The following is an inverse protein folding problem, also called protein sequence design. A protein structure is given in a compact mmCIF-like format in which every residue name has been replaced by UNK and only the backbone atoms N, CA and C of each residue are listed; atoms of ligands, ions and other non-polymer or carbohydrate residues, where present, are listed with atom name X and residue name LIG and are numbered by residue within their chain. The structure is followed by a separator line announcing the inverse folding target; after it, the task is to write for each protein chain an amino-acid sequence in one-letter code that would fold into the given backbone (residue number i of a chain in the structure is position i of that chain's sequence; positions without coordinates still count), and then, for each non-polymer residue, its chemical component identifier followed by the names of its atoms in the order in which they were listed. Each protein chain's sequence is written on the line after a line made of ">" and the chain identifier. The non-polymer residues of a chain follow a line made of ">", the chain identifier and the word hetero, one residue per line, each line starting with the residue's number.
data_IF_616253836406
#
_entry.id   IF_616253836406
#
_cell.length_a   1.000
_cell.length_b   1.000
_cell.length_c   1.000
_cell.angle_alpha   90.00
_cell.angle_beta   90.00
_cell.angle_gamma   90.00
#
_symmetry.space_group_name_H-M   'P 1'
#
loop_
_entity.id
_entity.type
_entity.pdbx_description
1 polymer ?
#
# COMPACT_ATOMS: atom_id res chain seq x y z
N UNK A 1 14.41 24.21 -15.02
CA UNK A 1 13.62 22.77 -14.27
C UNK A 1 14.10 23.14 -12.53
N UNK A 2 13.06 22.93 -11.95
CA UNK A 2 13.38 23.42 -10.67
C UNK A 2 13.74 22.05 -9.79
N UNK A 3 15.05 22.30 -9.16
CA UNK A 3 16.41 21.00 -8.62
C UNK A 3 15.02 20.51 -7.33
N UNK A 4 14.38 21.34 -6.46
CA UNK A 4 13.13 21.01 -5.21
C UNK A 4 12.42 20.08 -5.90
N UNK A 5 11.59 20.10 -6.85
CA UNK A 5 10.38 19.36 -7.26
C UNK A 5 11.28 17.83 -7.87
N UNK A 6 12.38 17.89 -8.35
CA UNK A 6 13.12 16.56 -8.61
C UNK A 6 13.90 16.11 -7.59
N UNK A 7 14.23 16.75 -6.49
CA UNK A 7 14.41 16.30 -4.90
C UNK A 7 12.94 15.50 -4.44
N UNK A 8 11.79 15.78 -4.60
CA UNK A 8 10.68 15.49 -4.03
C UNK A 8 9.94 14.43 -5.11
N UNK A 9 10.23 14.54 -6.12
CA UNK A 9 9.70 14.07 -7.17
C UNK A 9 10.35 12.56 -7.68
N UNK A 10 11.19 12.09 -7.28
CA UNK A 10 12.28 10.84 -7.35
C UNK A 10 12.42 9.72 -6.68
N UNK A 11 12.46 10.18 -5.36
CA UNK A 11 11.60 9.40 -4.29
C UNK A 11 10.18 8.95 -4.83
N UNK A 12 9.17 9.59 -4.71
CA UNK A 12 8.02 9.19 -5.00
C UNK A 12 7.93 8.46 -6.39
N UNK A 13 8.34 8.88 -7.68
CA UNK A 13 8.33 8.02 -8.55
C UNK A 13 9.16 6.43 -8.45
N UNK A 14 10.42 6.56 -7.74
CA UNK A 14 10.93 4.94 -7.08
C UNK A 14 10.00 4.44 -6.17
N UNK A 15 9.34 5.04 -5.49
CA UNK A 15 8.46 3.86 -4.38
C UNK A 15 7.27 3.88 -5.19
N UNK A 16 6.67 4.51 -6.15
CA UNK A 16 5.19 3.82 -7.12
C UNK A 16 6.08 3.08 -8.40
N UNK A 17 7.10 2.38 -8.49
CA UNK A 17 7.52 1.55 -9.57
C UNK A 17 7.84 0.32 -8.50
N UNK A 18 8.37 0.74 -7.79
CA UNK A 18 8.40 -0.88 -7.25
C UNK A 18 7.12 -1.85 -7.18
N UNK A 19 5.74 -1.22 -7.41
CA UNK A 19 4.65 -2.21 -7.62
C UNK A 19 4.32 -3.25 -8.54
N UNK A 20 4.98 -1.71 -9.78
CA UNK A 20 4.64 -3.28 -11.32
C UNK A 20 5.96 -3.99 -11.12
N UNK A 21 7.12 -3.11 -10.93
CA UNK A 21 8.35 -3.78 -11.09
C UNK A 21 8.21 -5.24 -10.32
N UNK A 22 7.65 -5.28 -9.13
CA UNK A 22 7.02 -6.95 -8.35
C UNK A 22 6.56 -7.68 -8.67
N UNK A 23 5.24 -6.97 -9.82
CA UNK A 23 4.49 -7.58 -10.93
C UNK A 23 5.23 -8.30 -12.31
N UNK A 24 6.29 -8.06 -12.48
CA UNK A 24 7.19 -8.01 -13.67
C UNK A 24 7.81 -9.72 -13.29
N UNK A 25 8.40 -9.40 -11.88
CA UNK A 25 9.27 -10.27 -11.56
C UNK A 25 7.87 -11.93 -10.88
N UNK A 26 7.08 -11.21 -10.65
CA UNK A 26 6.32 -12.56 -10.41
C UNK A 26 5.57 -13.34 -11.34
N UNK A 27 5.65 -12.30 -12.42
CA UNK A 27 5.70 -13.20 -13.54
C UNK A 27 6.55 -14.14 -14.61
N UNK A 28 7.67 -13.96 -14.47
CA UNK A 28 8.64 -13.94 -14.80
C UNK A 28 9.54 -14.71 -14.08
N UNK A 29 8.94 -15.07 -12.72
CA UNK A 29 8.99 -16.51 -11.98
C UNK A 29 8.17 -17.40 -12.32
N UNK A 30 6.93 -17.00 -12.70
CA UNK A 30 5.86 -18.26 -11.92
C UNK A 30 5.54 -18.56 -14.11
N UNK A 31 6.16 -17.91 -15.12
CA UNK A 31 6.29 -18.29 -16.59
C UNK A 31 7.13 -18.86 -16.79
N UNK A 32 8.35 -19.37 -15.71
CA UNK A 32 8.98 -20.53 -16.25
C UNK A 32 8.49 -21.31 -15.09
N UNK A 33 7.55 -21.76 -14.91
CA UNK A 33 6.78 -23.05 -13.76
C UNK A 33 6.21 -24.07 -15.12
N UNK A 34 5.89 -25.00 -15.57
CA UNK A 34 5.61 -25.55 -16.78
C UNK A 34 4.10 -25.46 -17.22
N UNK A 35 3.66 -25.02 -15.67
CA UNK A 35 2.12 -25.30 -15.68
C UNK A 35 1.52 -23.89 -16.16
N UNK A 36 0.34 -23.32 -16.93
CA UNK A 36 -0.26 -22.24 -17.05
C UNK A 36 -1.15 -21.72 -16.55
N UNK A 37 -1.50 -22.71 -15.14
CA UNK A 37 -2.65 -22.26 -14.13
C UNK A 37 -1.69 -21.60 -12.89
N UNK A 38 -0.82 -21.75 -12.75
CA UNK A 38 0.32 -20.78 -11.90
C UNK A 38 -0.25 -19.16 -12.37
N UNK A 39 0.06 -18.80 -13.15
CA UNK A 39 -0.13 -17.39 -13.93
C UNK A 39 -1.48 -17.24 -13.54
N UNK A 40 -2.46 -17.95 -14.30
CA UNK A 40 -4.02 -17.94 -13.85
C UNK A 40 -4.49 -17.56 -12.23
N UNK A 41 -3.55 -18.71 -11.56
CA UNK A 41 -4.53 -18.14 -10.19
C UNK A 41 -3.48 -16.99 -9.66
N UNK A 42 -2.00 -16.52 -9.74
CA UNK A 42 -1.61 -15.06 -9.95
C UNK A 42 -2.76 -14.26 -10.44
N UNK A 43 -2.96 -14.13 -11.37
CA UNK A 43 -3.71 -13.00 -12.18
C UNK A 43 -5.11 -12.91 -11.44
N UNK A 44 -5.77 -14.25 -10.66
CA UNK A 44 -6.97 -13.52 -10.28
C UNK A 44 -6.58 -13.36 -8.64
N UNK A 45 -5.26 -14.02 -7.83
CA UNK A 45 -5.35 -13.88 -6.72
C UNK A 45 -4.83 -12.32 -6.53
N UNK A 46 -4.08 -11.85 -7.66
CA UNK A 46 -3.43 -9.83 -7.33
C UNK A 46 -4.85 -9.65 -7.93
N UNK A 47 -5.52 -10.08 -8.48
CA UNK A 47 -6.99 -8.83 -8.73
C UNK A 47 -7.90 -8.97 -7.00
N UNK A 48 -7.95 -9.70 -6.43
CA UNK A 48 -8.49 -10.02 -5.08
C UNK A 48 -7.62 -9.39 -4.14
N UNK A 49 -6.47 -9.20 -4.00
CA UNK A 49 -5.87 -8.43 -3.82
C UNK A 49 -5.78 -7.14 -3.25
N UNK A 50 -5.46 -6.58 -5.19
CA UNK A 50 -5.63 -5.46 -5.15
C UNK A 50 -6.75 -4.53 -4.46
N UNK A 51 -8.19 -5.22 -4.78
CA UNK A 51 -9.34 -4.51 -4.45
C UNK A 51 -9.50 -4.75 -2.89
N UNK A 52 -8.80 -5.60 -2.13
CA UNK A 52 -8.86 -5.45 -0.86
C UNK A 52 -7.89 -4.33 -0.43
N UNK A 53 -6.59 -4.22 -1.02
CA UNK A 53 -5.55 -3.06 -0.65
C UNK A 53 -6.26 -1.76 -1.06
N UNK A 54 -6.86 -1.58 -1.91
CA UNK A 54 -7.24 -0.39 -2.70
C UNK A 54 -8.51 0.24 -1.88
N UNK A 55 -9.34 -0.68 -1.22
CA UNK A 55 -9.99 -0.88 0.05
C UNK A 55 -9.95 0.26 1.08
N UNK A 56 -8.77 -0.19 1.72
CA UNK A 56 -7.97 0.34 2.77
C UNK A 56 -7.34 1.70 2.11
N UNK A 57 -7.19 1.84 0.99
CA UNK A 57 -6.64 3.35 0.31
C UNK A 57 -7.16 4.75 1.02
N UNK A 58 -8.48 4.54 1.39
CA UNK A 58 -9.29 5.90 2.28
C UNK A 58 -8.05 5.97 3.41
N UNK A 59 -7.46 5.09 4.05
CA UNK A 59 -6.52 5.30 4.67
C UNK A 59 -5.75 6.38 5.28
N UNK A 60 -5.01 6.21 4.02
CA UNK A 60 -3.51 7.01 3.46
C UNK A 60 -4.24 8.73 2.91
N UNK A 61 -5.40 8.77 2.66
CA UNK A 61 -5.92 10.22 1.71
C UNK A 61 -6.63 10.57 3.17
N UNK A 62 -7.75 10.14 4.00
CA UNK A 62 -7.69 10.52 5.33
C UNK A 62 -7.42 11.32 6.21
N UNK A 63 -5.85 10.49 6.23
CA UNK A 63 -4.84 10.73 7.60
C UNK A 63 -3.94 12.12 7.10
N UNK A 64 -3.65 11.78 5.59
CA UNK A 64 -3.10 12.87 5.06
C UNK A 64 -3.07 14.60 5.49
N UNK A 65 -4.60 14.26 5.15
CA UNK A 65 -5.38 15.54 5.31
C UNK A 65 -5.27 16.00 6.76
N UNK A 66 -5.74 15.01 8.00
CA UNK A 66 -5.68 15.69 9.27
C UNK A 66 -4.17 16.31 9.66
N UNK A 67 -3.04 15.17 9.13
CA UNK A 67 -1.59 14.96 9.42
C UNK A 67 -1.57 16.68 9.24
N UNK A 68 -1.50 17.09 7.79
CA UNK A 68 -1.62 18.65 7.16
C UNK A 68 -1.92 19.70 7.75
N UNK A 69 -2.98 19.67 8.72
CA UNK A 69 -3.95 20.86 9.20
C UNK A 69 -3.00 21.03 10.79
N UNK A 70 -3.12 19.54 11.36
CA UNK A 70 -1.92 19.58 12.66
C UNK A 70 -0.72 19.97 12.62
N UNK A 71 0.08 19.48 11.71
CA UNK A 71 1.27 20.34 11.37
C UNK A 71 1.11 21.91 11.01
N UNK A 72 0.19 22.13 10.17
CA UNK A 72 -0.12 23.55 9.98
C UNK A 72 -0.37 24.63 11.41
N UNK A 73 -0.79 24.05 11.95
CA UNK A 73 -0.96 24.38 13.43
C UNK A 73 0.00 24.61 14.37
N UNK A 74 1.38 23.91 14.61
CA UNK A 74 2.22 23.34 14.84
C UNK A 74 2.03 22.57 16.36
N UNK A 75 1.04 21.60 15.87
CA UNK A 75 0.55 20.95 16.89
C UNK A 75 1.12 19.70 17.11
N UNK A 76 2.19 19.61 17.65
CA UNK A 76 3.15 18.36 17.04
C UNK A 76 2.35 16.82 18.12
N UNK A 77 1.63 17.12 19.12
CA UNK A 77 1.05 16.51 20.13
C UNK A 77 -0.02 15.99 19.40
N UNK A 78 -1.05 16.74 18.32
CA UNK A 78 -2.14 16.15 17.42
C UNK A 78 -1.94 14.91 16.21
N UNK A 79 -0.30 15.76 15.86
CA UNK A 79 0.40 15.06 14.58
C UNK A 79 0.83 13.53 15.73
N UNK A 80 1.11 13.59 16.23
CA UNK A 80 1.60 12.39 16.83
C UNK A 80 0.48 11.24 17.19
N UNK A 81 -0.72 12.01 17.87
CA UNK A 81 -1.58 11.14 18.19
C UNK A 81 -2.55 10.53 16.55
N UNK A 82 -2.55 11.55 15.77
CA UNK A 82 -3.38 11.20 14.43
C UNK A 82 -2.53 9.60 13.78
N UNK A 83 -1.26 9.61 14.07
CA UNK A 83 0.17 8.34 13.71
C UNK A 83 -0.34 7.35 14.18
N UNK A 84 -0.45 7.25 16.13
CA UNK A 84 -0.98 6.04 16.98
C UNK A 84 -2.32 5.61 16.48
N UNK A 85 -3.39 6.61 16.18
CA UNK A 85 -4.72 5.93 16.22
C UNK A 85 -4.45 5.44 14.40
N UNK A 86 -3.86 6.25 13.56
CA UNK A 86 -3.77 5.46 11.92
C UNK A 86 -3.35 4.21 12.06
N UNK A 87 -2.19 3.85 12.92
CA UNK A 87 -0.98 2.53 12.68
C UNK A 87 -2.30 1.48 13.78
N UNK A 88 -2.99 1.71 14.78
CA UNK A 88 -3.57 1.23 15.42
C UNK A 88 -4.71 0.12 14.97
N UNK A 89 -5.30 1.36 13.53
CA UNK A 89 -6.28 1.04 12.72
C UNK A 89 -5.83 0.33 11.85
N UNK A 90 -4.87 0.51 10.93
CA UNK A 90 -4.22 -0.07 10.05
C UNK A 90 -3.79 -1.56 10.40
N UNK A 91 -3.13 -1.66 11.88
CA UNK A 91 -2.39 -3.10 12.35
C UNK A 91 -3.35 -3.93 13.30
N UNK A 92 -5.00 -3.53 13.21
CA UNK A 92 -6.20 -4.60 13.61
C UNK A 92 -6.73 -4.74 12.54
N UNK A 93 -6.50 -4.07 10.91
CA UNK A 93 -7.04 -4.11 10.18
C UNK A 93 -6.34 -5.23 8.91
N UNK A 94 -4.75 -5.17 9.18
CA UNK A 94 -3.93 -6.75 8.72
C UNK A 94 -4.19 -7.85 9.89
N UNK A 95 -4.12 -7.13 11.20
CA UNK A 95 -4.73 -8.61 12.29
C UNK A 95 -5.57 -9.63 11.34
N UNK A 96 -7.06 -8.92 11.19
CA UNK A 96 -8.24 -9.01 10.79
C UNK A 96 -8.00 -10.03 9.79
N UNK A 97 -7.63 -9.37 8.53
CA UNK A 97 -7.10 -10.01 7.14
C UNK A 97 -6.53 -10.97 7.30
N UNK A 98 -5.36 -11.49 8.33
CA UNK A 98 -4.20 -12.54 8.34
C UNK A 98 -5.21 -13.76 8.84
N UNK A 99 -6.33 -13.10 9.67
CA UNK A 99 -7.07 -14.14 10.77
C UNK A 99 -8.29 -14.76 9.59
N UNK A 100 -8.72 -13.91 8.60
CA UNK A 100 -9.73 -13.85 7.94
C UNK A 100 -9.16 -14.69 6.55
N UNK A 101 -8.02 -15.27 6.45
CA UNK A 101 -7.41 -15.73 5.28
C UNK A 101 -7.87 -16.87 5.58
N UNK A 102 -7.88 -17.51 6.66
CA UNK A 102 -7.95 -19.22 6.71
C UNK A 102 -9.55 -19.22 6.51
N UNK A 103 -10.59 -18.39 6.45
CA UNK A 103 -11.94 -18.25 6.24
C UNK A 103 -12.35 -18.19 4.88
N UNK A 104 -11.44 -17.65 3.95
CA UNK A 104 -11.43 -16.68 2.61
C UNK A 104 -10.95 -18.45 1.87
N UNK A 105 -9.59 -18.91 1.98
CA UNK A 105 -8.97 -19.93 1.42
C UNK A 105 -9.35 -21.66 2.00
#
# INVERSE_FOLDING_TARGET
>A
MNKQILRLAIPNIISNLSVPLLGVVDTAVLGHLEEIYYLGALAVGGIVFNFIYWGFGFLRMGTTGLTAQAYGTKDDEQVFLILVRTLLIALTGALLLILTQKLIA
#
